data_IF_552690518251
#
_entry.id   IF_552690518251
#
_cell.length_a   1.000
_cell.length_b   1.000
_cell.length_c   1.000
_cell.angle_alpha   90.00
_cell.angle_beta   90.00
_cell.angle_gamma   90.00
#
_symmetry.space_group_name_H-M   'P 1'
#
loop_
_entity.id
_entity.type
_entity.pdbx_description
1 polymer ?
#
# COMPACT_ATOMS: atom_id res chain seq x y z
N UNK A 1 18.86 -3.64 11.27
CA UNK A 1 18.66 -4.73 11.72
C UNK A 1 16.91 -4.20 10.84
N UNK A 2 15.90 -5.51 10.83
CA UNK A 2 14.78 -4.61 10.99
C UNK A 2 13.65 -5.10 11.39
N UNK A 3 12.95 -4.63 11.43
CA UNK A 3 11.50 -4.52 12.88
C UNK A 3 11.55 -5.93 13.07
N UNK A 4 11.01 -7.15 12.17
CA UNK A 4 11.25 -8.41 12.79
C UNK A 4 12.08 -9.11 13.39
N UNK A 5 13.13 -8.92 12.87
CA UNK A 5 14.14 -9.44 13.45
C UNK A 5 14.29 -8.55 15.18
N UNK A 6 14.25 -7.17 14.83
CA UNK A 6 14.36 -7.04 16.43
C UNK A 6 13.57 -7.07 17.71
N UNK A 7 12.41 -6.85 16.93
CA UNK A 7 11.15 -7.99 18.12
C UNK A 7 11.25 -8.99 18.26
N UNK A 8 11.72 -10.34 17.30
CA UNK A 8 11.94 -11.68 18.11
C UNK A 8 13.28 -11.67 18.89
N UNK A 9 14.04 -11.10 18.60
CA UNK A 9 15.15 -11.18 19.34
C UNK A 9 14.72 -10.26 20.65
N UNK A 10 13.47 -9.61 21.20
CA UNK A 10 13.20 -8.88 22.25
C UNK A 10 11.85 -9.75 23.12
N UNK A 11 11.47 -11.50 22.49
CA UNK A 11 10.61 -11.90 22.72
C UNK A 11 9.28 -11.55 22.99
N UNK A 12 8.72 -11.08 21.25
CA UNK A 12 7.67 -11.40 20.63
C UNK A 12 7.44 -12.12 19.36
N UNK A 13 6.57 -12.37 18.94
CA UNK A 13 6.28 -13.28 17.88
C UNK A 13 5.72 -12.39 17.02
N UNK A 14 6.85 -11.77 15.80
CA UNK A 14 6.65 -10.88 14.99
C UNK A 14 6.23 -11.89 13.97
N UNK A 15 4.73 -11.93 13.48
CA UNK A 15 4.24 -11.94 12.00
C UNK A 15 4.09 -10.69 10.98
N UNK A 16 4.43 -11.40 9.15
CA UNK A 16 4.24 -9.83 8.73
C UNK A 16 3.73 -10.66 7.40
N UNK A 17 2.68 -10.46 6.70
CA UNK A 17 2.05 -11.15 5.95
C UNK A 17 1.87 -10.72 4.52
N UNK A 18 2.10 -11.21 3.98
CA UNK A 18 1.69 -10.31 2.19
C UNK A 18 0.06 -10.24 1.69
N UNK A 19 -0.13 -8.93 2.24
CA UNK A 19 -1.67 -8.30 1.82
C UNK A 19 -2.31 -9.16 0.96
N UNK A 20 -3.74 -9.27 1.17
CA UNK A 20 -4.58 -9.68 -0.27
C UNK A 20 -3.91 -8.91 -1.49
N UNK A 21 -3.82 -9.88 -2.61
CA UNK A 21 -2.51 -9.25 -4.07
C UNK A 21 -1.89 -8.05 -4.01
N UNK A 22 -1.02 -8.98 -3.17
CA UNK A 22 0.28 -8.51 -2.98
C UNK A 22 1.38 -10.08 -2.87
N UNK A 23 2.48 -10.22 -3.53
CA UNK A 23 3.40 -10.81 -3.55
C UNK A 23 3.13 -12.38 -3.59
N UNK A 24 3.25 -13.30 -2.75
CA UNK A 24 2.97 -14.65 -2.78
C UNK A 24 1.56 -14.35 -2.07
N UNK A 25 0.79 -13.85 -1.53
CA UNK A 25 -0.68 -14.07 -1.24
C UNK A 25 -1.26 -14.38 -2.55
N UNK A 26 -1.91 -15.49 -2.43
CA UNK A 26 -2.42 -15.71 -3.94
C UNK A 26 -4.24 -15.66 -3.66
N UNK A 27 -5.00 -15.90 -4.90
CA UNK A 27 -6.29 -16.71 -4.67
C UNK A 27 -7.23 -15.01 -4.57
N UNK A 28 -6.50 -13.76 -4.59
CA UNK A 28 -7.51 -12.66 -4.74
C UNK A 28 -7.68 -12.27 -6.62
N UNK A 29 -8.73 -12.25 -6.77
CA UNK A 29 -9.42 -12.42 -8.31
C UNK A 29 -8.80 -10.51 -8.60
N UNK A 30 -7.84 -10.48 -9.15
CA UNK A 30 -6.90 -8.85 -9.81
C UNK A 30 -8.07 -8.33 -10.93
N UNK A 31 -8.64 -9.00 -11.17
CA UNK A 31 -9.40 -8.32 -12.39
C UNK A 31 -10.84 -7.52 -11.92
N UNK A 32 -11.46 -7.92 -10.09
CA UNK A 32 -12.11 -7.24 -9.90
C UNK A 32 -11.91 -6.82 -8.90
N UNK A 33 -11.82 -5.37 -9.03
CA UNK A 33 -11.41 -4.36 -7.58
C UNK A 33 -12.79 -4.66 -6.68
N UNK A 34 -13.61 -4.95 -6.62
CA UNK A 34 -14.32 -4.98 -5.67
C UNK A 34 -14.23 -6.12 -4.44
N UNK A 35 -13.23 -7.21 -5.07
CA UNK A 35 -13.28 -7.74 -3.63
C UNK A 35 -11.52 -7.57 -2.79
N UNK A 36 -11.33 -5.83 -3.23
CA UNK A 36 -10.43 -5.33 -2.68
C UNK A 36 -10.58 -3.93 -1.26
N UNK A 37 -11.84 -4.27 -1.23
CA UNK A 37 -12.40 -2.93 -0.16
C UNK A 37 -11.96 -3.20 1.17
N UNK A 38 -11.95 -2.41 1.84
CA UNK A 38 -11.84 -2.03 3.29
C UNK A 38 -12.15 -3.82 4.01
N UNK A 39 -13.60 -4.17 3.92
CA UNK A 39 -14.15 -4.92 4.91
C UNK A 39 -12.90 -6.67 4.04
N UNK A 40 -12.98 -6.29 3.37
CA UNK A 40 -11.84 -7.66 2.96
C UNK A 40 -10.85 -7.95 3.50
N UNK A 41 -10.04 -6.79 3.26
CA UNK A 41 -8.94 -6.45 4.10
C UNK A 41 -8.40 -6.64 5.06
N UNK A 42 -9.98 -6.22 5.77
CA UNK A 42 -9.83 -6.19 7.23
C UNK A 42 -10.57 -7.73 7.66
N UNK A 43 -11.00 -8.02 6.67
CA UNK A 43 -11.40 -9.73 6.97
C UNK A 43 -10.41 -10.65 7.32
N UNK A 44 -9.32 -10.79 6.25
CA UNK A 44 -8.33 -11.28 5.96
C UNK A 44 -7.64 -10.97 7.37
N UNK A 45 -7.21 -9.76 8.20
CA UNK A 45 -6.70 -9.64 9.17
C UNK A 45 -6.57 -10.76 10.71
N UNK A 46 -8.47 -10.27 9.86
CA UNK A 46 -9.19 -11.18 11.58
C UNK A 46 -9.36 -12.57 11.32
N UNK A 47 -9.32 -13.42 10.30
CA UNK A 47 -8.85 -14.65 9.61
C UNK A 47 -7.52 -15.05 9.83
N UNK A 48 -6.45 -13.76 9.63
CA UNK A 48 -5.20 -14.67 10.41
C UNK A 48 -5.10 -14.07 11.93
N UNK A 49 -5.23 -14.06 12.84
CA UNK A 49 -5.56 -13.43 14.15
C UNK A 49 -6.17 -14.62 14.20
N UNK A 50 -7.36 -15.50 14.00
CA UNK A 50 -7.61 -16.22 14.17
C UNK A 50 -7.08 -17.44 13.95
N UNK A 51 -6.70 -17.89 13.27
CA UNK A 51 -6.17 -19.00 12.50
C UNK A 51 -4.20 -18.70 13.44
N UNK A 52 -4.06 -17.99 13.72
CA UNK A 52 -2.66 -17.94 15.02
C UNK A 52 -3.21 -18.44 16.32
N UNK A 53 -4.54 -18.37 16.26
CA UNK A 53 -4.53 -18.96 17.94
C UNK A 53 -4.64 -18.04 19.38
N UNK A 54 -4.82 -17.06 18.41
CA UNK A 54 -4.63 -15.98 20.21
C UNK A 54 -5.73 -14.81 19.85
N UNK A 55 -6.05 -14.69 20.72
CA UNK A 55 -7.27 -13.38 21.05
C UNK A 55 -6.66 -11.92 20.99
N UNK A 56 -6.02 -11.24 21.14
CA UNK A 56 -5.54 -10.03 20.62
C UNK A 56 -3.86 -10.12 20.55
N UNK A 57 -3.88 -9.01 19.35
CA UNK A 57 -2.16 -8.59 18.85
C UNK A 57 -2.04 -6.99 19.39
N UNK A 58 -0.89 -6.98 19.22
CA UNK A 58 -0.22 -5.51 18.81
C UNK A 58 -0.46 -5.48 17.28
N UNK A 59 -0.43 -4.67 16.90
CA UNK A 59 -0.57 -4.22 15.83
C UNK A 59 0.51 -2.81 15.19
N UNK A 60 0.77 -3.41 14.08
CA UNK A 60 1.86 -1.83 13.42
C UNK A 60 1.34 -1.80 11.77
N UNK A 61 1.11 -0.44 11.67
CA UNK A 61 0.58 -0.47 10.17
C UNK A 61 1.60 0.91 9.75
N UNK A 62 1.89 0.65 8.25
CA UNK A 62 2.21 1.52 7.33
C UNK A 62 1.47 2.10 5.89
N UNK A 63 1.49 2.94 5.78
CA UNK A 63 0.00 3.50 4.69
C UNK A 63 -0.80 2.56 4.54
N UNK A 64 -1.14 1.78 3.32
CA UNK A 64 -2.13 1.09 3.04
C UNK A 64 -2.45 -0.04 4.43
N UNK A 65 -1.00 -0.64 4.85
CA UNK A 65 -1.49 -1.06 6.50
C UNK A 65 -1.75 -0.19 7.11
N UNK A 66 -1.30 1.01 7.30
CA UNK A 66 -1.74 1.83 8.43
C UNK A 66 -3.56 1.91 8.38
N UNK A 67 -4.17 2.03 6.93
CA UNK A 67 -5.45 1.99 6.26
C UNK A 67 -6.69 0.73 7.37
N UNK A 68 -5.68 -0.17 6.92
CA UNK A 68 -6.08 -1.51 7.60
C UNK A 68 -6.69 -1.79 9.15
N UNK A 69 -4.82 -0.96 9.37
CA UNK A 69 -4.81 -1.29 10.87
C UNK A 69 -5.86 -0.03 11.49
N UNK A 70 -6.41 0.95 11.39
CA UNK A 70 -7.23 1.81 11.48
C UNK A 70 -8.98 1.31 11.80
N UNK A 71 -9.23 0.87 10.44
CA UNK A 71 -10.39 0.19 9.91
C UNK A 71 -10.53 -1.09 10.92
N UNK A 72 -9.06 -1.99 11.21
CA UNK A 72 -9.50 -3.37 12.10
C UNK A 72 -9.61 -2.70 14.13
N UNK A 73 -8.83 -1.51 13.82
CA UNK A 73 -8.85 -1.05 15.49
C UNK A 73 -10.60 -0.91 15.66
N UNK A 74 -11.36 -0.07 14.53
CA UNK A 74 -12.77 0.40 14.70
C UNK A 74 -13.99 -1.04 14.70
N UNK A 75 -13.37 -2.47 13.88
CA UNK A 75 -14.52 -3.21 13.61
C UNK A 75 -14.21 -3.65 14.50
N UNK A 76 -12.92 -4.38 15.14
CA UNK A 76 -12.54 -5.39 16.22
C UNK A 76 -11.96 -4.93 16.96
N UNK A 77 -11.99 -3.94 17.84
CA UNK A 77 -11.17 -3.71 18.81
C UNK A 77 -10.72 -4.61 19.80
N UNK A 78 -11.45 -5.86 20.17
CA UNK A 78 -11.93 -6.87 20.56
C UNK A 78 -10.05 -7.51 20.44
N UNK A 79 -9.59 -7.50 18.68
CA UNK A 79 -8.90 -8.43 18.53
C UNK A 79 -7.24 -7.46 18.69
N UNK A 80 -7.40 -6.08 19.48
CA UNK A 80 -5.79 -4.91 18.93
C UNK A 80 -5.91 -5.00 20.29
N UNK A 81 -4.50 -5.18 21.29
CA UNK A 81 -4.00 -4.64 21.86
C UNK A 81 -3.65 -2.94 22.41
N UNK A 82 -2.79 -2.74 21.35
CA UNK A 82 -2.22 -1.13 21.45
C UNK A 82 -1.75 -1.67 19.61
N UNK A 83 -1.48 0.09 18.91
CA UNK A 83 -1.61 0.27 17.66
C UNK A 83 -0.18 0.97 17.67
N UNK A 84 0.55 0.44 16.68
CA UNK A 84 2.01 1.73 16.48
C UNK A 84 1.57 2.29 14.90
N UNK A 85 0.85 3.03 14.56
CA UNK A 85 0.68 3.62 13.23
C UNK A 85 1.45 4.43 12.62
N UNK A 86 2.11 4.44 11.60
CA UNK A 86 3.20 5.32 10.63
C UNK A 86 2.27 6.04 9.37
N UNK A 87 2.61 6.79 9.22
CA UNK A 87 2.59 7.67 7.44
C UNK A 87 1.00 8.22 7.64
N UNK A 88 0.20 7.53 7.61
CA UNK A 88 -1.19 7.51 7.55
C UNK A 88 -1.78 7.99 8.55
N UNK A 89 -2.67 9.32 8.95
CA UNK A 89 -3.56 9.99 10.24
C UNK A 89 -4.85 9.23 10.08
N UNK A 90 -5.55 9.20 10.77
CA UNK A 90 -6.72 8.50 11.33
C UNK A 90 -7.55 9.73 10.44
N UNK A 91 -7.99 9.67 9.53
CA UNK A 91 -9.13 10.72 9.31
C UNK A 91 -10.80 9.90 8.70
N UNK A 92 -11.62 10.98 9.75
CA UNK A 92 -12.88 11.07 9.69
C UNK A 92 -13.53 10.47 8.57
N UNK A 93 -14.54 9.36 8.17
CA UNK A 93 -15.49 9.61 6.74
C UNK A 93 -16.15 11.00 6.79
N UNK A 94 -16.24 11.56 5.90
CA UNK A 94 -17.08 12.68 4.97
C UNK A 94 -18.32 12.73 5.12
N UNK A 95 -19.35 12.14 5.35
CA UNK A 95 -20.78 11.42 4.43
C UNK A 95 -21.00 12.26 3.35
N UNK A 96 -20.69 13.38 3.18
CA UNK A 96 -21.18 13.88 1.71
C UNK A 96 -20.08 13.93 0.67
N UNK A 97 -18.72 13.48 0.86
CA UNK A 97 -17.90 13.51 0.35
C UNK A 97 -17.30 12.25 0.00
N UNK A 98 -17.05 12.23 -1.46
CA UNK A 98 -15.80 10.84 -1.83
C UNK A 98 -14.62 10.95 -1.60
N UNK A 99 -14.17 10.26 -1.42
CA UNK A 99 -12.79 10.25 -0.99
C UNK A 99 -11.50 10.61 -2.44
N UNK A 100 -11.84 10.06 -3.26
CA UNK A 100 -10.91 10.25 -4.69
C UNK A 100 -11.59 11.90 -5.54
N UNK A 101 -12.30 12.41 -5.04
CA UNK A 101 -13.02 13.67 -5.41
C UNK A 101 -12.21 14.54 -4.42
N UNK A 102 -12.01 14.42 -2.50
CA UNK A 102 -11.10 15.19 -2.15
C UNK A 102 -9.90 15.44 -2.54
N UNK A 103 -9.28 14.69 -3.02
CA UNK A 103 -7.77 14.63 -3.90
C UNK A 103 -7.77 15.19 -5.15
N UNK A 104 -9.32 15.36 -6.03
CA UNK A 104 -9.14 15.58 -7.21
C UNK A 104 -9.34 17.12 -7.07
N UNK A 105 -9.86 17.72 -6.40
CA UNK A 105 -10.46 18.97 -6.05
C UNK A 105 -9.11 19.78 -5.25
N UNK A 106 -8.45 18.83 -4.23
CA UNK A 106 -7.01 19.57 -4.00
C UNK A 106 -5.98 19.71 -4.85
N UNK A 107 -5.84 18.58 -5.83
CA UNK A 107 -4.70 18.29 -6.63
C UNK A 107 -4.55 17.90 -8.04
N UNK A 108 -5.87 18.25 -8.44
CA UNK A 108 -6.79 17.88 -9.89
C UNK A 108 -6.30 16.33 -10.16
N UNK A 109 -6.53 15.78 -11.74
CA UNK A 109 -6.58 14.68 -12.05
C UNK A 109 -5.73 13.91 -12.51
N UNK A 110 -4.17 14.52 -12.11
CA UNK A 110 -2.84 13.88 -12.29
C UNK A 110 -2.38 13.63 -10.81
N UNK A 111 -2.88 14.13 -10.30
CA UNK A 111 -2.58 13.06 -8.84
C UNK A 111 -2.95 12.05 -8.52
N UNK A 112 -1.85 11.48 -8.14
CA UNK A 112 -1.72 9.79 -8.26
C UNK A 112 -3.18 8.60 -7.80
N UNK A 113 -3.78 8.95 -6.66
CA UNK A 113 -4.76 8.30 -6.40
C UNK A 113 -5.91 8.42 -7.21
N UNK A 114 -6.26 9.51 -8.31
CA UNK A 114 -7.25 10.20 -9.16
C UNK A 114 -6.74 9.54 -10.27
N UNK A 115 -5.38 9.02 -10.76
CA UNK A 115 -4.72 8.32 -12.26
C UNK A 115 -5.03 6.56 -11.94
N UNK A 116 -4.91 6.64 -10.40
CA UNK A 116 -5.71 4.71 -10.36
C UNK A 116 -6.34 4.35 -10.39
N UNK A 117 -7.53 5.11 -10.60
CA UNK A 117 -8.96 4.90 -10.54
C UNK A 117 -9.27 3.64 -11.77
N UNK A 118 -8.61 4.19 -13.23
CA UNK A 118 -9.07 3.29 -14.37
C UNK A 118 -8.13 1.69 -14.52
N UNK A 119 -9.07 1.43 -14.18
CA UNK A 119 -8.01 -0.17 -14.46
C UNK A 119 -7.36 -0.20 -15.80
N UNK A 120 -6.08 -0.71 -15.63
CA UNK A 120 -4.79 -1.23 -16.40
C UNK A 120 -4.40 0.29 -16.94
N UNK A 121 -5.23 1.47 -16.72
CA UNK A 121 -4.18 2.91 -17.42
C UNK A 121 -2.95 2.73 -16.32
N UNK A 122 -2.83 2.91 -15.13
CA UNK A 122 -1.63 2.92 -14.75
C UNK A 122 -0.41 2.05 -14.70
N UNK A 123 -1.16 0.87 -14.89
CA UNK A 123 -0.38 -0.18 -15.04
C UNK A 123 0.08 -0.07 -16.38
N UNK A 124 -0.70 0.28 -17.64
CA UNK A 124 0.56 0.25 -18.84
C UNK A 124 1.41 1.46 -18.86
N UNK A 125 1.17 2.69 -17.49
CA UNK A 125 2.19 3.25 -17.44
C UNK A 125 3.46 2.51 -17.06
N UNK A 126 3.42 2.11 -16.18
CA UNK A 126 4.32 1.19 -15.32
C UNK A 126 4.99 0.22 -16.10
N UNK A 127 4.25 -0.34 -16.90
CA UNK A 127 4.93 -1.17 -17.73
C UNK A 127 5.78 -0.52 -18.97
N UNK A 128 5.38 0.55 -19.34
CA UNK A 128 6.67 1.66 -20.40
C UNK A 128 7.75 1.95 -19.74
N UNK A 129 7.44 2.13 -17.98
CA UNK A 129 8.74 2.97 -17.68
C UNK A 129 9.81 1.27 -16.78
N UNK A 130 9.17 0.38 -16.90
CA UNK A 130 9.75 -0.64 -16.67
C UNK A 130 9.66 -0.40 -14.44
N UNK A 131 9.76 -1.92 -14.38
CA UNK A 131 9.46 -1.88 -12.81
C UNK A 131 10.34 -1.46 -11.79
N UNK A 132 11.85 -1.73 -12.29
CA UNK A 132 12.53 -0.88 -11.36
C UNK A 132 12.58 0.40 -11.24
N UNK A 133 12.60 1.02 -12.87
CA UNK A 133 12.24 2.44 -12.92
C UNK A 133 11.19 2.80 -11.54
N UNK A 134 10.07 3.14 -11.59
CA UNK A 134 8.71 2.65 -10.33
C UNK A 134 9.27 2.66 -9.76
N UNK A 135 9.85 1.50 -8.88
CA UNK A 135 10.22 1.57 -7.37
C UNK A 135 11.32 2.07 -7.07
N UNK A 136 12.65 2.43 -7.75
CA UNK A 136 13.38 3.50 -7.58
C UNK A 136 12.98 4.91 -7.27
N UNK A 137 11.72 5.35 -8.14
CA UNK A 137 11.35 6.61 -7.65
C UNK A 137 10.02 6.39 -6.41
N UNK A 138 9.29 5.69 -6.28
CA UNK A 138 8.44 5.43 -4.88
C UNK A 138 9.65 5.52 -3.66
N UNK A 139 10.61 4.21 -3.73
CA UNK A 139 11.32 4.48 -2.62
C UNK A 139 11.83 5.47 -2.10
N UNK A 140 12.44 6.22 -3.20
CA UNK A 140 13.71 7.40 -2.75
C UNK A 140 12.76 8.56 -3.38
N UNK A 141 11.85 8.42 -3.26
CA UNK A 141 11.03 10.03 -3.18
C UNK A 141 10.81 10.61 -1.92
N UNK A 142 11.83 11.84 -1.83
CA UNK A 142 11.39 12.77 -0.36
C UNK A 142 10.91 13.99 -0.53
N UNK A 143 10.22 14.47 -1.52
CA UNK A 143 9.36 15.23 -1.95
C UNK A 143 8.46 15.29 -1.22
N UNK A 144 7.82 16.75 -0.34
CA UNK A 144 6.85 16.79 0.35
C UNK A 144 5.41 16.43 -0.55
N UNK A 145 5.63 16.87 -1.89
CA UNK A 145 4.62 16.66 -2.65
C UNK A 145 3.95 15.55 -3.30
N UNK A 146 2.58 14.97 -3.83
CA UNK A 146 2.21 13.84 -3.64
C UNK A 146 2.94 13.63 -5.13
N UNK A 147 2.60 12.35 -6.09
CA UNK A 147 3.12 11.50 -7.09
C UNK A 147 2.10 12.34 -7.70
N UNK A 148 2.33 12.69 -9.05
CA UNK A 148 1.76 12.91 -10.14
C UNK A 148 2.14 11.96 -11.64
N UNK A 149 1.06 11.99 -12.08
CA UNK A 149 1.05 10.71 -13.30
C UNK A 149 0.43 11.59 -14.14
N UNK A 150 0.98 12.84 -14.69
CA UNK A 150 0.38 13.55 -16.43
C UNK A 150 0.63 12.11 -17.31
N UNK A 151 0.02 12.43 -18.29
CA UNK A 151 -0.23 11.31 -19.82
C UNK A 151 1.00 11.37 -20.28
N UNK A 152 1.73 12.60 -20.38
CA UNK A 152 2.82 12.66 -21.05
C UNK A 152 4.25 12.74 -20.48
N UNK A 153 4.58 12.63 -19.23
CA UNK A 153 5.60 13.02 -18.47
C UNK A 153 4.93 12.34 -16.96
N UNK A 154 4.62 10.93 -16.65
CA UNK A 154 4.33 10.31 -15.62
C UNK A 154 5.78 10.29 -14.71
N UNK A 155 5.36 10.84 -13.29
CA UNK A 155 6.22 11.54 -11.91
C UNK A 155 6.67 12.72 -12.18
N UNK A 156 6.09 13.45 -13.21
CA UNK A 156 5.95 14.99 -13.06
C UNK A 156 7.75 15.53 -13.77
N UNK A 157 7.92 16.31 -12.51
CA UNK A 157 8.81 16.86 -13.01
C UNK A 157 10.36 15.62 -12.35
N UNK A 158 9.60 14.56 -11.72
CA UNK A 158 10.39 13.66 -11.57
C UNK A 158 11.31 12.65 -12.64
N UNK A 159 10.61 12.80 -13.58
CA UNK A 159 10.40 11.95 -14.62
C UNK A 159 12.22 11.51 -15.62
N UNK A 160 12.87 12.80 -15.65
CA UNK A 160 14.33 12.82 -16.16
C UNK A 160 15.17 12.63 -15.13
N UNK A 161 14.80 12.59 -13.75
CA UNK A 161 15.92 12.85 -12.97
C UNK A 161 16.69 11.77 -12.68
N UNK A 162 17.56 11.25 -12.74
CA UNK A 162 18.44 9.71 -12.25
C UNK A 162 18.04 9.80 -10.53
N UNK A 163 18.42 8.73 -10.35
CA UNK A 163 17.67 8.40 -9.10
C UNK A 163 18.81 7.21 -8.52
N UNK A 164 19.76 7.87 -6.98
CA UNK A 164 20.42 7.11 -6.85
C UNK A 164 19.91 6.00 -5.06
N UNK A 165 20.02 4.90 -5.07
CA UNK A 165 19.64 4.44 -3.65
C UNK A 165 20.32 5.03 -2.84
N UNK A 166 19.62 5.80 -1.74
CA UNK A 166 19.64 5.77 -0.85
C UNK A 166 20.49 5.08 0.18
N UNK A 167 21.43 5.22 1.08
CA UNK A 167 21.94 4.42 2.13
C UNK A 167 21.15 3.26 2.85
N UNK A 168 20.02 3.19 3.25
CA UNK A 168 19.15 2.49 3.92
C UNK A 168 18.52 1.65 2.65
N UNK A 169 19.04 1.76 1.75
CA UNK A 169 17.93 1.13 0.70
C UNK A 169 19.04 0.06 0.23
N UNK A 170 19.57 -1.15 0.11
CA UNK A 170 20.24 -2.14 -0.48
C UNK A 170 20.17 -2.40 -1.70
N UNK A 171 21.12 -2.79 -3.06
CA UNK A 171 20.49 -3.35 -4.12
C UNK A 171 20.18 -4.69 -3.98
N UNK A 172 20.58 -5.51 -2.87
CA UNK A 172 19.37 -6.47 -2.47
C UNK A 172 18.14 -6.51 -2.17
N UNK A 173 17.90 -5.46 -1.51
CA UNK A 173 16.75 -5.19 -0.72
C UNK A 173 15.78 -4.44 -1.64
N UNK A 174 16.47 -4.04 -2.71
CA UNK A 174 15.60 -3.21 -3.88
C UNK A 174 15.21 -4.02 -5.20
N UNK A 175 16.09 -5.06 -5.52
CA UNK A 175 16.22 -6.00 -6.27
C UNK A 175 15.29 -7.46 -5.53
N UNK A 176 14.73 -7.77 -4.54
CA UNK A 176 14.01 -8.17 -3.56
C UNK A 176 12.62 -7.63 -4.32
N UNK A 177 12.19 -6.45 -3.90
CA UNK A 177 10.42 -5.70 -4.05
C UNK A 177 10.45 -6.02 -5.61
N UNK A 178 11.30 -5.60 -6.74
CA UNK A 178 10.86 -5.23 -7.74
C UNK A 178 10.97 -6.81 -8.42
N UNK A 179 11.86 -7.88 -8.28
CA UNK A 179 11.40 -9.06 -8.73
C UNK A 179 10.20 -9.93 -8.78
N UNK A 180 9.80 -9.16 -6.96
CA UNK A 180 8.55 -9.71 -6.88
C UNK A 180 7.28 -9.14 -7.53
N UNK A 181 7.19 -7.55 -7.59
CA UNK A 181 6.18 -7.34 -8.73
C UNK A 181 6.67 -7.41 -10.25
N UNK A 182 7.60 -7.68 -10.54
CA UNK A 182 8.33 -8.31 -11.90
C UNK A 182 6.90 -9.49 -12.43
N UNK A 183 6.90 -10.30 -11.40
CA UNK A 183 5.74 -11.53 -11.30
C UNK A 183 4.60 -11.32 -11.25
N UNK A 184 4.09 -10.22 -10.32
CA UNK A 184 2.90 -10.27 -9.56
C UNK A 184 2.05 -8.71 -10.81
N UNK A 185 2.88 -7.73 -10.70
CA UNK A 185 2.30 -6.71 -11.32
C UNK A 185 2.04 -6.03 -10.15
N UNK A 186 1.46 -4.72 -10.83
CA UNK A 186 0.74 -3.74 -9.62
C UNK A 186 -0.80 -3.95 -9.41
N UNK A 187 -1.44 -4.36 -10.15
CA UNK A 187 -2.71 -4.40 -9.97
C UNK A 187 -3.69 -4.39 -9.03
N UNK A 188 -2.97 -5.69 -8.21
CA UNK A 188 -3.53 -6.18 -6.81
C UNK A 188 -3.80 -4.73 -6.09
N UNK A 189 -1.93 -3.77 -5.80
CA UNK A 189 -2.14 -3.17 -5.07
C UNK A 189 -2.55 -2.09 -5.65
N UNK A 190 -2.91 -1.76 -6.66
CA UNK A 190 -3.60 -0.61 -7.53
C UNK A 190 -5.11 -0.62 -6.91
N UNK A 191 -5.86 -1.84 -6.47
CA UNK A 191 -6.95 -2.21 -6.67
C UNK A 191 -8.10 -1.37 -5.42
N UNK A 192 -6.60 -1.21 -4.17
CA UNK A 192 -7.28 -0.83 -3.09
C UNK A 192 -7.66 0.60 -3.20
N UNK A 193 -6.82 0.94 -3.91
CA UNK A 193 -7.24 3.41 -4.38
C UNK A 193 -8.58 2.41 -5.00
N UNK A 194 -8.97 2.03 -5.78
CA UNK A 194 -9.98 1.52 -7.14
C UNK A 194 -10.95 1.38 -5.75
N UNK A 195 -11.45 1.07 -4.44
CA UNK A 195 -11.84 0.80 -3.65
C UNK A 195 -12.50 1.75 -2.87
N UNK A 196 -11.69 3.08 -2.60
CA UNK A 196 -12.15 3.89 -2.08
C UNK A 196 -13.05 4.60 -1.75
N UNK A 197 -13.72 4.59 -2.71
CA UNK A 197 -15.59 5.35 -2.79
C UNK A 197 -16.26 4.18 -2.28
N UNK A 198 -16.20 2.50 -2.00
CA UNK A 198 -16.86 1.50 -1.55
C UNK A 198 -17.30 1.26 -0.34
#
# INVERSE_FOLDING_TARGET
>A
MGQIIYLAAHEYRAVAPDPRGYEDTTGAPIDDPTKFTTLHVVGDMVALITALGVDMVFVVGHDWGAMIAWSLCLFRPDKVKALVNLSVHFAPRKPHQKNVEIFRVAYRDDHYICRFHEPGEIEAVFASLGTKKVFKKFLTHRDPDPFYFPKDKPFGALYDTPVILPSWLSEEDFDYYTKKFEQTGFTGGINYYRCFDL
#
